data_IF_911018444855
#
_entry.id   IF_911018444855
#
_cell.length_a   1.000
_cell.length_b   1.000
_cell.length_c   1.000
_cell.angle_alpha   90.00
_cell.angle_beta   90.00
_cell.angle_gamma   90.00
#
_symmetry.space_group_name_H-M   'P 1'
#
loop_
_entity.id
_entity.type
_entity.pdbx_description
1 polymer ?
#
# COMPACT_ATOMS: atom_id res chain seq x y z
N UNK A 1 6.30 -7.88 10.25
CA UNK A 1 4.94 -6.70 9.50
C UNK A 1 5.26 -6.54 7.86
N UNK A 2 4.22 -7.20 7.82
CA UNK A 2 4.12 -6.79 6.28
C UNK A 2 3.98 -5.20 5.77
N UNK A 3 5.19 -5.03 5.19
CA UNK A 3 5.50 -3.71 4.60
C UNK A 3 4.86 -3.70 3.12
N UNK A 4 4.26 -2.70 2.51
CA UNK A 4 3.64 -2.22 1.25
C UNK A 4 5.02 -2.46 0.52
N UNK A 5 5.55 -1.33 0.73
CA UNK A 5 7.14 -1.12 -0.29
C UNK A 5 7.99 -2.35 -0.33
N UNK A 6 8.31 -3.39 0.83
CA UNK A 6 9.12 -4.59 0.62
C UNK A 6 8.00 -5.66 -0.39
N UNK A 7 6.51 -6.12 0.23
CA UNK A 7 6.10 -6.91 -0.60
C UNK A 7 5.41 -6.47 -2.36
N UNK A 8 5.71 -4.89 -2.48
CA UNK A 8 5.38 -4.54 -3.66
C UNK A 8 6.83 -4.66 -5.02
N UNK A 9 7.95 -4.59 -3.67
CA UNK A 9 9.43 -4.13 -4.36
C UNK A 9 9.79 -3.24 -5.46
N UNK A 10 8.76 -1.92 -4.78
CA UNK A 10 8.13 -0.67 -4.89
C UNK A 10 9.27 0.82 -4.22
N UNK A 11 10.21 0.09 -4.04
CA UNK A 11 11.01 1.45 -3.13
C UNK A 11 12.12 1.01 -1.96
N UNK A 12 12.46 1.21 -0.98
CA UNK A 12 13.55 1.51 -0.29
C UNK A 12 12.24 1.89 1.35
N UNK A 13 12.88 0.81 2.26
CA UNK A 13 12.46 0.54 3.47
C UNK A 13 14.30 0.66 3.97
N UNK A 14 14.05 1.94 5.12
CA UNK A 14 15.38 2.02 5.87
C UNK A 14 14.97 1.69 7.24
N UNK A 15 15.91 1.00 7.74
CA UNK A 15 15.60 0.64 9.23
C UNK A 15 15.98 1.67 10.16
N UNK A 16 16.29 3.31 9.73
CA UNK A 16 16.45 4.09 10.86
C UNK A 16 16.42 5.32 9.87
N UNK A 17 15.40 6.10 10.33
CA UNK A 17 14.94 7.52 9.39
C UNK A 17 16.55 8.66 9.84
N UNK A 18 17.45 8.84 9.71
CA UNK A 18 18.30 9.57 9.98
C UNK A 18 19.00 9.84 9.16
N UNK A 19 19.60 11.44 9.00
CA UNK A 19 20.07 12.36 7.65
C UNK A 19 20.77 11.59 7.01
N UNK A 20 21.59 10.44 7.05
CA UNK A 20 22.59 10.30 6.21
C UNK A 20 21.75 8.67 5.62
N UNK A 21 20.96 7.86 6.39
CA UNK A 21 20.61 6.91 5.59
C UNK A 21 19.41 7.50 4.68
N UNK A 22 19.18 8.62 4.72
CA UNK A 22 17.88 9.06 4.18
C UNK A 22 18.47 9.63 2.54
N UNK A 23 19.36 10.53 3.47
CA UNK A 23 20.35 11.20 1.93
C UNK A 23 21.03 10.15 1.17
N UNK A 24 21.67 8.95 1.50
CA UNK A 24 22.35 7.50 0.69
C UNK A 24 20.68 7.10 -0.41
N UNK A 25 19.33 7.06 0.48
CA UNK A 25 18.41 6.26 -0.39
C UNK A 25 18.05 7.38 -1.33
N UNK A 26 17.88 8.29 -0.87
CA UNK A 26 17.56 9.37 -2.52
C UNK A 26 18.49 9.46 -2.84
N UNK A 27 19.72 9.14 -3.11
CA UNK A 27 20.98 9.08 -3.95
C UNK A 27 21.04 7.81 -5.11
N UNK A 28 20.57 6.57 -4.04
CA UNK A 28 20.21 5.04 -4.78
C UNK A 28 19.04 5.81 -6.00
N UNK A 29 17.72 6.41 -5.49
CA UNK A 29 17.05 6.22 -6.61
C UNK A 29 17.20 7.42 -7.79
N UNK A 30 18.28 8.49 -7.37
CA UNK A 30 18.23 8.99 -8.35
C UNK A 30 19.26 8.60 -9.30
N UNK A 31 19.99 7.57 -8.44
CA UNK A 31 21.32 6.62 -9.59
C UNK A 31 20.69 6.01 -10.89
N UNK A 32 19.05 5.68 -10.14
CA UNK A 32 18.66 4.38 -11.15
C UNK A 32 18.32 5.06 -12.78
N UNK A 33 18.70 4.24 -13.34
CA UNK A 33 17.97 4.74 -15.19
C UNK A 33 16.32 4.90 -14.85
N UNK A 34 16.29 6.04 -15.72
CA UNK A 34 14.82 6.16 -15.95
C UNK A 34 13.81 5.20 -16.31
N UNK A 35 13.71 4.28 -16.75
CA UNK A 35 13.45 3.28 -17.05
C UNK A 35 13.25 1.92 -15.63
N UNK A 36 14.35 1.89 -15.01
CA UNK A 36 14.48 0.75 -13.43
C UNK A 36 13.18 1.79 -12.93
N UNK A 37 13.87 3.41 -12.63
CA UNK A 37 12.69 4.26 -11.62
C UNK A 37 11.45 4.16 -11.81
N UNK A 38 10.33 4.20 -12.96
CA UNK A 38 9.35 4.19 -14.09
C UNK A 38 8.81 2.55 -13.35
N UNK A 39 9.59 1.56 -13.50
CA UNK A 39 8.90 0.18 -13.12
C UNK A 39 9.03 0.31 -11.64
N UNK A 40 10.03 0.84 -10.62
CA UNK A 40 9.31 1.19 -9.49
C UNK A 40 8.35 1.51 -8.96
N UNK A 41 8.12 2.21 -9.41
CA UNK A 41 6.99 3.27 -9.21
C UNK A 41 5.59 2.72 -10.06
N UNK A 42 5.37 2.15 -11.02
CA UNK A 42 4.41 0.93 -11.43
C UNK A 42 4.20 -0.02 -10.59
N UNK A 43 4.95 -0.50 -10.58
CA UNK A 43 4.54 -1.43 -9.02
C UNK A 43 3.93 -1.44 -8.09
N UNK A 44 4.30 -0.37 -7.15
CA UNK A 44 3.93 0.36 -6.28
C UNK A 44 2.49 0.88 -6.55
N UNK A 45 2.25 1.17 -7.33
CA UNK A 45 0.85 1.44 -8.06
C UNK A 45 -0.63 0.48 -8.67
N UNK A 46 0.60 -0.56 -9.48
CA UNK A 46 0.11 -1.73 -9.30
C UNK A 46 -0.42 -2.55 -7.95
N UNK A 47 0.16 -2.41 -6.95
CA UNK A 47 0.11 -3.21 -5.64
C UNK A 47 -1.08 -2.16 -4.88
N UNK A 48 -1.41 -1.13 -4.81
CA UNK A 48 -2.18 -0.06 -4.12
C UNK A 48 -3.82 -0.18 -4.35
N UNK A 49 -3.75 -0.44 -5.88
CA UNK A 49 -5.10 -0.93 -6.67
C UNK A 49 -5.21 -2.21 -6.55
N UNK A 50 -4.14 -3.03 -6.54
CA UNK A 50 -4.74 -4.78 -6.42
C UNK A 50 -5.25 -4.58 -4.99
N UNK A 51 -4.57 -3.95 -3.95
CA UNK A 51 -4.48 -4.10 -2.57
C UNK A 51 -5.15 -2.96 -1.71
N UNK A 52 -6.61 -2.26 -2.38
CA UNK A 52 -7.19 -1.93 -1.76
C UNK A 52 -7.79 -1.82 -0.42
N UNK A 53 -7.47 -2.49 0.33
CA UNK A 53 -7.43 -2.60 1.56
C UNK A 53 -8.56 -1.93 2.36
N UNK A 54 -8.42 -0.76 2.10
CA UNK A 54 -9.29 0.31 2.82
C UNK A 54 -10.77 -0.21 1.92
N UNK A 55 -11.51 -0.45 1.48
CA UNK A 55 -12.52 -0.86 0.54
C UNK A 55 -12.84 -2.09 1.51
N UNK A 56 -12.23 -2.90 1.39
CA UNK A 56 -12.68 -4.13 1.99
C UNK A 56 -12.68 -4.38 3.07
N UNK A 57 -11.88 -3.40 3.98
CA UNK A 57 -11.73 -3.35 5.29
C UNK A 57 -13.07 -2.80 5.60
N UNK A 58 -13.52 -1.76 5.03
CA UNK A 58 -15.26 -1.01 5.44
C UNK A 58 -16.02 -1.80 4.76
N UNK A 59 -15.75 -2.44 4.24
CA UNK A 59 -17.25 -3.61 3.98
C UNK A 59 -16.85 -4.69 4.81
N UNK A 60 -15.76 -4.92 5.39
CA UNK A 60 -15.81 -6.19 6.32
C UNK A 60 -16.44 -5.32 7.57
N UNK A 61 -15.87 -4.04 8.29
CA UNK A 61 -16.72 -3.54 9.25
C UNK A 61 -17.90 -3.14 9.18
N UNK A 62 -18.83 -2.97 7.98
CA UNK A 62 -20.29 -2.40 7.96
C UNK A 62 -21.07 -3.84 8.06
N UNK A 63 -20.39 -5.12 7.43
CA UNK A 63 -21.09 -6.40 7.33
C UNK A 63 -21.19 -6.87 9.14
N UNK A 64 -19.94 -6.40 10.03
CA UNK A 64 -19.89 -6.90 11.30
C UNK A 64 -20.25 -5.98 11.92
N UNK A 65 -21.26 -4.47 11.83
CA UNK A 65 -21.87 -3.70 12.36
C UNK A 65 -23.18 -4.33 11.73
N UNK A 66 -23.65 -4.50 11.00
CA UNK A 66 -24.95 -4.96 10.15
C UNK A 66 -25.39 -6.29 11.24
N UNK A 67 -24.58 -7.20 11.14
CA UNK A 67 -24.98 -7.96 11.93
C UNK A 67 -25.04 -7.87 13.38
N UNK A 68 -24.31 -6.99 13.94
CA UNK A 68 -24.80 -6.69 15.73
C UNK A 68 -25.73 -6.10 16.22
N UNK A 69 -26.48 -4.92 14.94
CA UNK A 69 -27.09 -4.34 15.06
C UNK A 69 -28.18 -4.71 14.61
N UNK A 70 -28.95 -6.61 13.99
CA UNK A 70 -29.35 -6.87 13.65
C UNK A 70 -30.32 -6.56 12.12
N UNK A 71 -30.31 -5.29 11.54
CA UNK A 71 -30.10 -4.93 10.14
C UNK A 71 -29.92 -5.78 9.38
N UNK A 72 -30.46 -6.89 9.07
CA UNK A 72 -30.13 -7.49 7.70
C UNK A 72 -30.54 -6.78 6.71
N UNK A 73 -29.53 -6.50 5.88
CA UNK A 73 -29.84 -5.66 4.71
C UNK A 73 -31.05 -6.19 3.90
N UNK A 74 -31.89 -5.05 3.79
CA UNK A 74 -33.14 -5.49 2.80
C UNK A 74 -32.50 -5.23 1.92
N UNK A 75 -32.42 -6.63 0.78
CA UNK A 75 -32.32 -6.78 -0.61
C UNK A 75 -33.30 -5.27 -1.49
N UNK A 76 -31.98 -4.70 -2.04
CA UNK A 76 -33.09 -3.76 -2.79
C UNK A 76 -32.67 -4.23 -4.22
N UNK A 77 -33.52 -4.32 -5.10
CA UNK A 77 -33.85 -4.65 -6.24
C UNK A 77 -33.46 -4.28 -7.28
#
# INVERSE_FOLDING_TARGET
>A
AQNPVTEADCGLVLERSNPQEIAGAIGMLASMDGESREQVGQRGREYVLANRDYVRLAEQYLQLLEKLTGRSASKKS
#
